data_IF_797470834503
#
_entry.id   IF_797470834503
#
_cell.length_a   1.000
_cell.length_b   1.000
_cell.length_c   1.000
_cell.angle_alpha   90.00
_cell.angle_beta   90.00
_cell.angle_gamma   90.00
#
_symmetry.space_group_name_H-M   'P 1'
#
loop_
_entity.id
_entity.type
_entity.pdbx_description
1 polymer ?
#
# COMPACT_ATOMS: atom_id res chain seq x y z
N UNK A 1 -1.78 -6.96 -7.53
CA UNK A 1 -1.64 -6.37 -6.73
C UNK A 1 0.06 -6.28 -6.65
N UNK A 2 0.20 -4.59 -5.88
CA UNK A 2 1.67 -4.50 -5.71
C UNK A 2 1.55 -4.73 -3.94
N UNK A 3 3.08 -4.71 -3.89
CA UNK A 3 3.18 -5.15 -2.38
C UNK A 3 2.96 -4.11 -1.16
N UNK A 4 2.45 -4.06 0.16
CA UNK A 4 2.09 -2.79 0.58
C UNK A 4 2.89 -1.84 0.76
N UNK A 5 4.35 -2.57 1.05
CA UNK A 5 5.13 -1.47 1.67
C UNK A 5 6.01 -0.81 0.27
N UNK A 6 5.94 -1.08 -1.23
CA UNK A 6 5.79 -0.23 -2.39
C UNK A 6 5.25 1.32 -2.71
N UNK A 7 4.05 1.76 -0.97
CA UNK A 7 3.47 2.87 -1.49
C UNK A 7 3.49 3.42 0.55
N UNK A 8 4.64 4.11 0.20
CA UNK A 8 4.41 5.44 1.50
C UNK A 8 3.14 6.41 1.40
N UNK A 9 2.36 6.41 2.63
CA UNK A 9 1.66 7.60 2.18
C UNK A 9 1.73 8.59 3.63
N UNK A 10 1.06 9.45 3.32
CA UNK A 10 1.04 10.68 4.26
C UNK A 10 0.56 11.87 3.95
N UNK A 11 -0.82 11.97 5.18
CA UNK A 11 -1.69 13.25 5.10
C UNK A 11 -1.22 14.40 4.36
N UNK A 12 -2.45 14.82 3.57
CA UNK A 12 -2.27 15.59 2.98
C UNK A 12 -3.68 16.34 2.64
N UNK A 13 -3.72 17.87 2.14
CA UNK A 13 -5.26 18.03 2.26
C UNK A 13 -5.29 17.93 1.02
N UNK A 14 -4.83 17.90 -0.04
CA UNK A 14 -4.82 18.09 -1.33
C UNK A 14 -4.25 16.61 -1.83
N UNK A 15 -4.39 15.79 -0.78
CA UNK A 15 -3.89 14.21 -1.54
C UNK A 15 -4.65 13.93 -2.27
N UNK A 16 -4.40 13.02 -3.01
CA UNK A 16 -4.97 12.39 -4.25
C UNK A 16 -5.90 11.10 -3.23
N UNK A 17 -5.56 10.63 -2.81
CA UNK A 17 -5.82 9.01 -1.69
C UNK A 17 -6.84 9.72 -0.43
N UNK A 18 -7.83 8.53 -0.48
CA UNK A 18 -8.16 8.52 0.74
C UNK A 18 -8.32 7.44 1.67
N UNK A 19 -8.28 7.53 2.77
CA UNK A 19 -8.08 6.06 3.82
C UNK A 19 -9.60 5.57 3.61
N UNK A 20 -9.53 4.51 3.19
CA UNK A 20 -10.90 3.53 3.65
C UNK A 20 -10.74 2.51 4.97
N UNK A 21 -10.11 2.28 5.17
CA UNK A 21 -9.48 1.04 6.45
C UNK A 21 -8.06 1.03 6.84
N UNK A 22 -8.32 0.76 8.18
CA UNK A 22 -6.93 0.45 8.82
C UNK A 22 -7.45 -0.78 9.71
N UNK A 23 -5.76 -1.80 9.55
CA UNK A 23 -6.02 -2.35 10.37
C UNK A 23 -4.39 -2.78 11.37
N UNK A 24 -5.08 -3.09 12.16
CA UNK A 24 -3.71 -3.44 13.24
C UNK A 24 -3.16 -4.88 12.72
N UNK A 25 -2.00 -4.97 12.78
CA UNK A 25 -0.90 -6.12 12.29
C UNK A 25 0.25 -6.14 13.18
N UNK A 26 -0.01 -5.97 14.45
CA UNK A 26 1.28 -5.89 15.45
C UNK A 26 2.24 -4.18 15.18
N UNK A 27 3.44 -4.61 14.81
CA UNK A 27 3.97 -3.21 14.74
C UNK A 27 3.69 -2.48 13.54
N UNK A 28 2.88 -2.67 12.54
CA UNK A 28 2.62 -2.40 11.54
C UNK A 28 1.09 -1.51 11.69
N UNK A 29 0.30 -0.49 10.82
CA UNK A 29 -0.54 -0.72 10.57
C UNK A 29 -0.70 -1.16 8.86
N UNK A 30 -1.59 -1.58 8.47
CA UNK A 30 -2.09 -1.91 7.15
C UNK A 30 -3.09 -1.02 6.66
N UNK A 31 -2.85 0.30 5.75
CA UNK A 31 -3.98 0.50 5.29
C UNK A 31 -4.44 1.20 4.06
N UNK A 32 -5.45 0.91 4.17
CA UNK A 32 -6.76 0.48 2.87
C UNK A 32 -6.62 2.24 2.01
N UNK A 33 -6.11 2.36 0.99
CA UNK A 33 -6.70 3.79 0.54
C UNK A 33 -6.95 3.79 -1.05
N UNK A 34 -8.46 4.33 -1.12
CA UNK A 34 -9.35 4.61 -2.40
C UNK A 34 -8.53 5.40 -3.02
N UNK A 35 -7.59 5.43 -4.55
CA UNK A 35 -7.90 6.31 -5.28
C UNK A 35 -8.85 7.12 -6.20
N UNK A 36 -8.76 8.06 -7.13
CA UNK A 36 -9.98 8.90 -7.69
C UNK A 36 -10.50 7.51 -8.48
N UNK A 37 -9.71 6.86 -9.32
CA UNK A 37 -10.08 5.65 -10.28
C UNK A 37 -11.16 4.68 -9.69
N UNK A 38 -11.35 4.99 -8.40
CA UNK A 38 -12.15 3.98 -7.74
C UNK A 38 -11.03 2.60 -7.08
N UNK A 39 -9.81 2.61 -7.63
CA UNK A 39 -8.73 1.51 -7.20
C UNK A 39 -8.47 1.91 -5.89
N UNK A 40 -8.52 0.48 -5.34
CA UNK A 40 -7.78 0.93 -3.99
C UNK A 40 -5.95 0.04 -3.77
N UNK A 41 -5.10 0.54 -3.03
CA UNK A 41 -4.10 0.12 -2.43
C UNK A 41 -3.88 -0.03 -1.19
N UNK A 42 -2.92 -0.93 -0.54
CA UNK A 42 -2.36 -1.29 0.18
C UNK A 42 -1.37 -0.56 1.10
N UNK A 43 -1.28 0.18 1.44
CA UNK A 43 0.05 0.77 2.29
C UNK A 43 0.34 -0.09 3.82
N UNK A 44 1.83 -0.29 3.70
CA UNK A 44 2.01 -1.20 4.83
C UNK A 44 2.84 0.26 5.58
N UNK A 45 2.69 0.56 7.04
CA UNK A 45 2.94 2.09 7.58
C UNK A 45 3.07 1.15 9.14
N UNK A 46 4.35 1.90 9.61
CA UNK A 46 4.72 1.86 11.25
C UNK A 46 3.62 2.39 11.99
N UNK A 47 3.14 1.27 12.97
CA UNK A 47 2.47 1.82 13.92
C UNK A 47 2.02 2.76 14.37
N UNK A 48 3.11 3.68 14.70
CA UNK A 48 2.77 5.35 15.63
C UNK A 48 2.11 5.91 14.53
N UNK A 49 2.16 5.52 12.99
CA UNK A 49 1.78 6.26 12.35
C UNK A 49 -0.11 6.18 12.36
N UNK A 50 -0.47 7.43 12.41
CA UNK A 50 -1.96 7.14 12.81
C UNK A 50 -3.04 7.96 12.05
N UNK A 51 -3.30 7.53 11.02
CA UNK A 51 -4.19 7.93 9.86
C UNK A 51 -5.95 7.21 10.18
N UNK A 52 -6.64 8.46 10.64
CA UNK A 52 -7.96 7.90 10.79
C UNK A 52 -8.95 7.79 9.22
N UNK A 53 -9.57 6.62 9.06
CA UNK A 53 -10.33 6.55 8.04
C UNK A 53 -11.06 8.16 7.68
N UNK A 54 -11.00 8.09 6.64
CA UNK A 54 -11.47 9.58 5.87
C UNK A 54 -10.55 10.27 5.43
N UNK A 55 -9.28 10.27 6.21
CA UNK A 55 -8.14 10.99 6.46
C UNK A 55 -7.43 11.16 4.73
N UNK A 56 -7.53 12.32 3.98
CA UNK A 56 -6.47 12.34 2.72
C UNK A 56 -5.18 12.31 2.40
N UNK A 57 -4.39 11.57 1.49
CA UNK A 57 -3.22 11.40 1.57
C UNK A 57 -2.54 11.80 0.30
N UNK A 58 -1.33 12.01 0.67
CA UNK A 58 -0.55 11.68 -0.86
C UNK A 58 0.15 10.58 -0.52
N UNK A 59 0.08 10.15 -2.24
CA UNK A 59 0.69 8.36 -2.46
C UNK A 59 2.60 9.04 -2.90
N UNK A 60 3.36 7.80 -2.52
CA UNK A 60 4.85 7.94 -3.17
C UNK A 60 5.03 6.61 -3.44
N UNK A 61 5.55 6.20 -4.40
CA UNK A 61 6.15 4.43 -4.98
C UNK A 61 7.16 4.71 -4.36
N UNK A 62 7.91 3.88 -3.29
CA UNK A 62 8.86 3.59 -3.25
C UNK A 62 9.48 2.61 -3.56
N UNK A 63 10.53 2.53 -4.81
CA UNK A 63 10.93 1.96 -5.59
C UNK A 63 12.60 1.33 -5.43
N UNK A 64 12.08 1.45 -4.17
CA UNK A 64 13.94 0.83 -3.39
C UNK A 64 14.25 -0.48 -3.50
N UNK A 65 13.00 -1.90 -3.91
CA UNK A 65 13.05 -2.55 -3.95
C UNK A 65 12.90 -3.56 -5.18
N UNK A 66 13.95 -4.06 -5.87
CA UNK A 66 14.34 -4.59 -7.18
C UNK A 66 12.55 -5.99 -7.13
N UNK A 67 11.71 -5.42 -7.81
CA UNK A 67 10.90 -6.65 -8.20
C UNK A 67 11.71 -7.74 -9.34
N UNK A 68 11.60 -8.90 -8.91
CA UNK A 68 12.12 -9.94 -9.70
C UNK A 68 10.36 -10.47 -10.52
N UNK A 69 10.04 -9.20 -11.40
CA UNK A 69 9.01 -10.35 -12.15
C UNK A 69 9.34 -11.65 -12.58
N UNK A 70 8.43 -12.55 -11.52
CA UNK A 70 8.16 -13.54 -12.45
C UNK A 70 7.41 -13.94 -13.28
N UNK A 71 8.04 -13.65 -15.16
CA UNK A 71 8.04 -13.77 -15.76
C UNK A 71 7.01 -15.39 -16.05
N UNK A 72 6.02 -14.96 -17.03
CA UNK A 72 5.34 -16.72 -17.76
C UNK A 72 6.61 -17.66 -18.20
N UNK A 73 7.02 -18.45 -16.99
CA UNK A 73 7.82 -19.43 -16.78
C UNK A 73 7.13 -20.49 -16.17
N UNK A 74 6.66 -21.65 -17.14
CA UNK A 74 6.10 -22.59 -16.68
C UNK A 74 6.86 -23.65 -15.21
N UNK A 75 8.13 -23.21 -15.16
CA UNK A 75 8.39 -24.36 -14.52
C UNK A 75 8.84 -23.59 -13.11
N UNK A 76 8.01 -22.42 -12.54
CA UNK A 76 8.19 -21.77 -11.20
C UNK A 76 6.11 -21.93 -10.89
N UNK A 77 5.89 -22.90 -11.35
CA UNK A 77 4.26 -22.96 -10.66
C UNK A 77 4.23 -23.99 -9.60
N UNK A 78 5.59 -24.57 -9.77
CA UNK A 78 5.45 -26.19 -8.85
C UNK A 78 6.31 -25.77 -7.47
N UNK A 79 6.85 -24.99 -6.78
CA UNK A 79 7.30 -24.97 -5.73
C UNK A 79 6.30 -25.41 -4.30
N UNK A 80 5.98 -26.49 -3.92
CA UNK A 80 5.07 -27.57 -2.94
C UNK A 80 5.77 -26.73 -1.61
#
# INVERSE_FOLDING_TARGET
MLRPDYFDIKPAINGIGEVVGRFFRGMHYLYRVRLPSGAAIWSLQHHTRNYPVGTRVSLQIMSGHKVLCFGNNPKLANVE
#
